data_IF_722782762833
#
_entry.id   IF_722782762833
#
_cell.length_a   1.000
_cell.length_b   1.000
_cell.length_c   1.000
_cell.angle_alpha   90.00
_cell.angle_beta   90.00
_cell.angle_gamma   90.00
#
_symmetry.space_group_name_H-M   'P 1'
#
loop_
_entity.id
_entity.type
_entity.pdbx_description
1 polymer ?
#
# COMPACT_ATOMS: atom_id res chain seq x y z
N UNK A 1 -1.19 -28.78 -24.63
CA UNK A 1 -2.08 -29.52 -23.65
C UNK A 1 -2.30 -29.33 -22.02
N UNK A 2 -1.65 -27.93 -22.35
CA UNK A 2 -1.95 -26.82 -20.51
C UNK A 2 -2.81 -25.73 -20.77
N UNK A 3 -3.19 -25.60 -21.58
CA UNK A 3 -4.08 -24.50 -21.51
C UNK A 3 -5.73 -24.77 -21.22
N UNK A 4 -6.30 -25.61 -21.10
CA UNK A 4 -7.78 -26.21 -20.99
C UNK A 4 -7.64 -26.56 -19.10
N UNK A 5 -6.52 -26.36 -18.34
CA UNK A 5 -6.27 -26.45 -16.74
C UNK A 5 -6.35 -25.17 -16.60
N UNK A 6 -5.72 -24.16 -17.05
CA UNK A 6 -5.95 -22.78 -16.86
C UNK A 6 -6.87 -22.23 -17.13
N UNK A 7 -7.57 -22.28 -18.36
CA UNK A 7 -8.98 -22.21 -18.20
C UNK A 7 -9.83 -22.23 -17.38
N UNK A 8 -9.99 -23.72 -16.97
CA UNK A 8 -10.95 -24.19 -15.87
C UNK A 8 -10.64 -23.72 -14.59
N UNK A 9 -9.32 -23.55 -14.18
CA UNK A 9 -8.83 -22.59 -12.86
C UNK A 9 -9.42 -21.22 -13.02
N UNK A 10 -9.31 -20.48 -13.91
CA UNK A 10 -10.07 -18.89 -14.35
C UNK A 10 -11.33 -19.13 -14.10
N UNK A 11 -12.20 -20.12 -14.66
CA UNK A 11 -13.65 -20.12 -14.62
C UNK A 11 -14.09 -20.40 -13.00
N UNK A 12 -12.88 -21.66 -12.48
CA UNK A 12 -13.25 -21.54 -10.77
C UNK A 12 -13.20 -20.54 -10.34
N UNK A 13 -11.99 -19.67 -10.56
CA UNK A 13 -12.05 -18.26 -9.57
C UNK A 13 -13.07 -17.38 -9.47
N UNK A 14 -13.17 -17.43 -10.99
CA UNK A 14 -14.58 -16.35 -11.52
C UNK A 14 -15.80 -16.43 -10.48
N UNK A 15 -15.97 -17.99 -10.72
CA UNK A 15 -17.22 -18.57 -10.19
C UNK A 15 -17.41 -18.16 -8.69
N UNK A 16 -15.91 -18.28 -8.00
CA UNK A 16 -15.81 -18.15 -6.51
C UNK A 16 -15.84 -16.76 -5.68
N UNK A 17 -14.61 -15.62 -6.85
CA UNK A 17 -14.92 -14.56 -6.67
C UNK A 17 -16.37 -13.94 -6.84
N UNK A 18 -17.25 -14.50 -7.32
CA UNK A 18 -18.30 -13.76 -8.01
C UNK A 18 -19.71 -14.29 -6.63
N UNK A 19 -19.37 -15.09 -6.22
CA UNK A 19 -20.41 -15.66 -5.42
C UNK A 19 -20.05 -15.17 -4.01
N UNK A 20 -18.59 -14.42 -3.72
CA UNK A 20 -18.32 -13.77 -3.00
C UNK A 20 -18.76 -12.64 -2.86
N UNK A 21 -19.03 -11.79 -3.71
CA UNK A 21 -19.02 -10.28 -4.41
C UNK A 21 -20.57 -10.39 -3.95
N UNK A 22 -21.57 -11.32 -4.65
CA UNK A 22 -22.75 -11.20 -4.32
C UNK A 22 -23.15 -11.15 -2.79
N UNK A 23 -22.66 -12.02 -2.15
CA UNK A 23 -23.06 -12.70 -1.15
C UNK A 23 -22.61 -11.39 -0.13
N UNK A 24 -21.11 -10.35 -0.17
CA UNK A 24 -20.86 -9.57 0.32
C UNK A 24 -22.24 -8.09 0.03
N UNK A 25 -22.51 -8.48 -1.23
CA UNK A 25 -23.38 -6.99 -1.69
C UNK A 25 -24.75 -7.13 -0.92
N UNK A 26 -25.25 -8.98 -0.72
CA UNK A 26 -26.97 -9.43 -0.51
C UNK A 26 -26.91 -8.95 1.09
N UNK A 27 -25.87 -9.33 1.55
CA UNK A 27 -25.74 -9.62 3.23
C UNK A 27 -25.12 -8.61 3.88
N UNK A 28 -24.56 -7.88 3.46
CA UNK A 28 -24.00 -6.92 4.21
C UNK A 28 -23.91 -5.22 3.63
N UNK A 29 -23.63 -4.89 2.28
CA UNK A 29 -24.26 -3.90 1.70
C UNK A 29 -25.53 -3.53 1.78
N UNK A 30 -26.08 -4.27 0.89
CA UNK A 30 -27.69 -3.80 0.68
C UNK A 30 -28.80 -3.72 2.09
N UNK A 31 -28.53 -4.53 3.11
CA UNK A 31 -29.41 -3.93 4.13
C UNK A 31 -28.95 -3.34 4.54
N UNK A 32 -27.60 -2.38 5.09
CA UNK A 32 -27.07 -1.49 5.39
C UNK A 32 -27.52 0.17 4.71
N UNK A 33 -27.64 0.01 3.67
CA UNK A 33 -28.12 1.39 2.44
C UNK A 33 -29.01 1.50 2.34
N UNK A 34 -30.10 0.52 2.54
CA UNK A 34 -31.73 0.13 2.43
C UNK A 34 -32.89 -0.21 3.56
N UNK A 35 -31.87 -0.62 4.22
CA UNK A 35 -32.56 -0.11 6.00
C UNK A 35 -33.08 0.92 6.16
N UNK A 36 -33.93 1.61 6.74
CA UNK A 36 -34.33 3.26 6.41
C UNK A 36 -35.20 2.77 8.06
N UNK A 37 -34.79 4.18 8.66
CA UNK A 37 -35.93 4.83 10.05
C UNK A 37 -36.97 5.02 9.33
N UNK A 38 -37.92 5.79 10.07
CA UNK A 38 -39.06 6.28 10.10
C UNK A 38 -38.77 7.72 9.27
N UNK A 39 -37.40 8.27 9.03
CA UNK A 39 -37.24 9.71 8.50
C UNK A 39 -36.83 9.63 7.06
N UNK A 40 -36.52 7.76 6.89
CA UNK A 40 -35.86 7.86 5.74
C UNK A 40 -34.85 7.65 5.50
N UNK A 41 -33.79 7.50 6.44
CA UNK A 41 -32.27 7.69 6.87
C UNK A 41 -31.71 6.08 6.89
N UNK A 42 -30.65 5.45 6.28
CA UNK A 42 -29.55 4.58 6.96
C UNK A 42 -29.05 4.68 7.64
N UNK A 43 -29.53 4.77 9.11
CA UNK A 43 -29.10 4.90 10.17
C UNK A 43 -27.53 3.79 10.56
N UNK A 44 -27.26 2.97 10.37
CA UNK A 44 -25.74 2.37 9.96
C UNK A 44 -24.90 2.52 8.92
N UNK A 45 -25.81 2.84 7.94
CA UNK A 45 -24.70 3.00 6.94
C UNK A 45 -24.43 4.98 6.90
N UNK A 46 -24.56 5.71 7.93
CA UNK A 46 -24.30 6.90 8.18
C UNK A 46 -23.63 6.61 9.45
N UNK A 47 -23.64 6.02 10.03
CA UNK A 47 -22.73 5.75 11.26
C UNK A 47 -21.49 5.24 10.42
N UNK A 48 -20.79 4.03 9.56
CA UNK A 48 -20.18 3.08 9.03
C UNK A 48 -19.36 4.87 8.15
N UNK A 49 -20.36 6.17 7.24
CA UNK A 49 -19.67 6.65 6.55
C UNK A 49 -18.78 7.71 7.49
N UNK A 50 -19.31 7.92 8.88
CA UNK A 50 -18.94 8.82 10.18
C UNK A 50 -17.64 8.25 10.84
N UNK A 51 -17.84 7.23 10.97
CA UNK A 51 -16.12 6.21 11.45
C UNK A 51 -15.28 6.29 10.41
N UNK A 52 -15.30 5.76 9.25
CA UNK A 52 -14.51 6.08 7.71
C UNK A 52 -14.15 7.57 7.98
N UNK A 53 -14.96 8.55 7.93
CA UNK A 53 -14.27 10.10 7.86
C UNK A 53 -13.29 10.14 9.15
N UNK A 54 -13.81 10.56 10.65
CA UNK A 54 -12.90 10.32 11.65
C UNK A 54 -11.64 9.65 11.36
N UNK A 55 -11.92 7.94 11.38
CA UNK A 55 -10.62 7.54 11.29
C UNK A 55 -9.73 7.50 10.00
N UNK A 56 -9.92 8.09 8.48
CA UNK A 56 -9.37 7.99 7.50
C UNK A 56 -8.93 9.41 7.42
N UNK A 57 -9.75 10.60 7.83
CA UNK A 57 -10.28 12.15 7.35
C UNK A 57 -8.64 12.54 7.37
N UNK A 58 -8.17 12.81 8.46
CA UNK A 58 -6.91 13.36 8.67
C UNK A 58 -5.67 12.22 8.31
N UNK A 59 -5.86 11.19 7.87
CA UNK A 59 -4.40 10.29 6.79
C UNK A 59 -4.22 10.71 5.71
N UNK A 60 -5.62 11.23 5.18
CA UNK A 60 -6.08 11.39 3.39
C UNK A 60 -5.74 12.47 2.99
N UNK A 61 -5.70 14.14 4.21
CA UNK A 61 -5.52 15.21 3.41
C UNK A 61 -4.40 15.60 2.83
N UNK A 62 -4.70 15.87 1.31
CA UNK A 62 -3.89 16.35 0.96
C UNK A 62 -2.27 17.51 1.19
N UNK A 63 -2.94 18.15 2.31
CA UNK A 63 -1.90 18.70 3.14
C UNK A 63 -1.51 18.42 3.95
N UNK A 64 -1.28 17.27 4.22
CA UNK A 64 -0.54 15.81 5.06
C UNK A 64 0.62 15.29 3.92
N UNK A 65 -0.13 15.21 3.07
CA UNK A 65 0.48 14.25 2.09
C UNK A 65 1.53 15.29 1.45
N UNK A 66 1.22 16.19 1.36
CA UNK A 66 2.41 17.94 0.25
C UNK A 66 3.63 17.58 1.55
N UNK A 67 3.01 17.93 2.88
CA UNK A 67 4.01 17.82 3.90
C UNK A 67 4.62 16.80 4.16
N UNK A 68 4.38 15.65 4.09
CA UNK A 68 5.07 13.91 3.54
C UNK A 68 6.13 14.50 2.82
N UNK A 69 5.93 14.94 1.39
CA UNK A 69 6.83 14.93 0.51
C UNK A 69 7.62 15.75 0.59
N UNK A 70 7.70 16.88 1.41
CA UNK A 70 8.64 18.11 1.72
C UNK A 70 9.67 17.64 2.70
N UNK A 71 8.95 17.18 3.71
CA UNK A 71 9.61 16.93 5.01
C UNK A 71 10.66 15.45 4.52
N UNK A 72 10.35 14.98 4.18
CA UNK A 72 10.37 13.10 3.94
C UNK A 72 11.35 12.85 3.12
N UNK A 73 11.00 13.66 2.15
CA UNK A 73 11.75 13.02 0.34
C UNK A 73 12.41 14.53 0.06
N UNK A 74 12.07 15.53 -0.43
CA UNK A 74 12.12 17.04 -1.19
C UNK A 74 13.24 17.67 -0.26
N UNK A 75 13.13 17.95 0.57
CA UNK A 75 13.58 19.00 1.40
C UNK A 75 15.55 17.75 2.19
N UNK A 76 15.16 16.63 2.32
CA UNK A 76 16.25 15.50 2.70
C UNK A 76 17.47 15.83 1.24
N UNK A 77 16.60 15.64 0.27
CA UNK A 77 17.06 15.55 -1.41
C UNK A 77 17.67 16.11 -1.17
N UNK A 78 17.02 17.88 -1.22
CA UNK A 78 17.78 19.12 -1.33
C UNK A 78 19.28 19.41 -0.41
N UNK A 79 19.05 18.95 0.54
CA UNK A 79 20.25 18.85 1.24
C UNK A 79 21.28 18.10 1.06
N UNK A 80 20.73 16.92 0.58
CA UNK A 80 22.00 16.16 0.34
C UNK A 80 22.59 15.74 -0.99
N UNK A 81 21.98 16.44 -2.11
CA UNK A 81 22.19 17.42 -3.30
C UNK A 81 23.25 18.62 -2.88
N UNK A 82 23.05 19.41 -2.10
CA UNK A 82 23.99 20.79 -1.79
C UNK A 82 25.62 19.97 -0.63
N UNK A 83 25.19 19.22 -0.26
CA UNK A 83 26.36 18.49 0.43
C UNK A 83 27.35 17.28 -0.50
N UNK A 84 26.60 17.51 -1.89
CA UNK A 84 27.67 16.57 -2.78
C UNK A 84 28.27 17.77 -3.36
N UNK A 85 29.52 18.46 -3.12
CA UNK A 85 31.18 18.42 -3.69
C UNK A 85 31.42 17.46 -4.82
N UNK A 86 32.28 18.23 -5.65
CA UNK A 86 32.52 17.19 -6.61
C UNK A 86 33.57 15.80 -5.75
N UNK A 87 34.09 16.40 -4.80
CA UNK A 87 34.84 15.32 -4.38
C UNK A 87 33.91 14.66 -3.36
N UNK A 88 33.24 14.47 -2.98
CA UNK A 88 32.19 14.29 -1.82
C UNK A 88 31.09 13.33 -3.34
N UNK A 89 30.80 13.74 -3.89
CA UNK A 89 30.74 12.84 -5.34
C UNK A 89 31.71 11.61 -5.43
N UNK A 90 32.47 12.23 -5.76
CA UNK A 90 33.60 11.41 -6.38
C UNK A 90 33.91 10.06 -5.58
N UNK A 91 34.01 10.28 -4.13
CA UNK A 91 33.85 9.36 -3.11
C UNK A 91 32.54 8.38 -3.38
N UNK A 92 31.23 9.05 -3.09
CA UNK A 92 30.28 8.51 -3.27
C UNK A 92 30.51 7.35 -4.27
N UNK A 93 30.75 7.72 -5.35
CA UNK A 93 30.84 6.96 -6.61
C UNK A 93 31.73 5.61 -7.09
N UNK A 94 33.17 6.03 -6.22
CA UNK A 94 33.88 4.85 -5.59
C UNK A 94 33.02 3.75 -4.57
N UNK A 95 32.68 4.68 -3.49
CA UNK A 95 31.75 3.56 -2.47
C UNK A 95 30.94 3.07 -3.56
N UNK A 96 29.70 3.22 -4.10
CA UNK A 96 28.94 2.75 -4.77
C UNK A 96 29.78 1.61 -5.47
N UNK A 97 30.55 1.86 -6.49
CA UNK A 97 31.24 0.70 -7.02
C UNK A 97 31.91 -0.49 -6.57
N UNK A 98 32.23 -0.07 -5.48
CA UNK A 98 32.95 -1.25 -4.25
C UNK A 98 31.88 -2.20 -3.53
N UNK A 99 30.58 -1.36 -3.40
CA UNK A 99 29.26 -2.07 -2.98
C UNK A 99 28.94 -3.01 -4.20
N UNK A 100 29.10 -2.51 -4.94
CA UNK A 100 28.16 -3.51 -6.18
C UNK A 100 29.14 -4.36 -6.65
N UNK A 101 30.70 -4.03 -6.75
CA UNK A 101 31.49 -5.13 -6.25
C UNK A 101 31.62 -6.30 -5.78
N UNK A 102 30.87 -5.86 -4.38
CA UNK A 102 31.17 -7.05 -3.32
C UNK A 102 29.94 -7.48 -3.01
N UNK A 103 29.43 -7.17 -3.33
CA UNK A 103 27.49 -7.67 -3.53
C UNK A 103 27.39 -9.08 -3.33
N UNK A 104 27.90 -9.79 -4.27
CA UNK A 104 27.76 -10.93 -4.41
C UNK A 104 28.74 -12.06 -3.44
N UNK A 105 29.80 -11.39 -2.81
CA UNK A 105 30.30 -11.75 -1.73
C UNK A 105 29.94 -11.75 -0.22
N UNK A 106 28.84 -10.91 -0.09
CA UNK A 106 27.66 -10.40 1.06
C UNK A 106 26.89 -12.22 1.12
N UNK A 107 27.22 -12.93 2.74
CA UNK A 107 26.27 -14.21 2.99
C UNK A 107 26.06 -13.93 4.45
N UNK A 108 24.54 -14.14 4.68
CA UNK A 108 24.52 -14.09 6.03
C UNK A 108 24.86 -15.47 6.75
N UNK A 109 25.28 -15.05 7.91
CA UNK A 109 25.39 -16.55 8.72
C UNK A 109 24.63 -16.63 9.94
N UNK A 110 24.13 -18.00 9.67
CA UNK A 110 22.71 -18.28 11.07
C UNK A 110 23.79 -18.01 12.45
N UNK A 111 23.38 -17.44 13.30
CA UNK A 111 24.30 -17.36 14.70
C UNK A 111 24.27 -19.05 15.18
N UNK A 112 25.34 -19.12 15.56
CA UNK A 112 25.14 -20.40 16.55
C UNK A 112 24.31 -20.60 17.59
N UNK A 113 23.04 -21.21 17.47
CA UNK A 113 22.43 -21.92 18.35
C UNK A 113 22.96 -22.69 18.94
N UNK A 114 23.30 -22.00 20.66
CA UNK A 114 23.80 -22.66 21.58
C UNK A 114 22.87 -22.63 23.16
#
# INVERSE_FOLDING_TARGET
TADGSAHLDEERRDDLESEALYRLLEERVAPRFYDRDAQGLPGRWIEMVRRTLTGLGPKVLAGRMVRGYVEDLYAPAARAHRALTPEAAGQLAAWKAKVRGSWGQVAIEQPETT
#
